data_IF_384404563886
#
_entry.id   IF_384404563886
#
_cell.length_a   1.000
_cell.length_b   1.000
_cell.length_c   1.000
_cell.angle_alpha   90.00
_cell.angle_beta   90.00
_cell.angle_gamma   90.00
#
_symmetry.space_group_name_H-M   'P 1'
#
loop_
_entity.id
_entity.type
_entity.pdbx_description
1 polymer ?
#
# COMPACT_ATOMS: atom_id res chain seq x y z
N UNK A 1 -31.12 -5.51 46.94
CA UNK A 1 -31.67 -4.27 47.62
C UNK A 1 -30.58 -3.40 46.11
N UNK A 2 -30.89 -3.30 44.95
CA UNK A 2 -31.97 -2.17 44.56
C UNK A 2 -31.04 -0.82 44.34
N UNK A 3 -30.15 0.14 43.73
CA UNK A 3 -30.88 0.84 42.31
C UNK A 3 -29.60 0.69 41.51
N UNK A 4 -30.20 1.01 39.81
CA UNK A 4 -29.53 1.47 39.19
C UNK A 4 -29.13 3.12 39.04
N UNK A 5 -28.87 3.72 38.21
CA UNK A 5 -28.39 5.45 38.07
C UNK A 5 -27.85 5.14 36.80
N UNK A 6 -28.98 5.62 35.84
CA UNK A 6 -28.86 6.05 34.35
C UNK A 6 -29.40 7.56 34.46
N UNK A 7 -28.46 8.07 33.86
CA UNK A 7 -28.52 10.12 33.66
C UNK A 7 -27.28 10.14 32.89
N UNK A 8 -26.73 10.17 31.43
CA UNK A 8 -26.91 11.03 30.49
C UNK A 8 -26.46 12.66 30.37
N UNK A 9 -25.63 12.20 29.71
CA UNK A 9 -26.21 14.17 29.35
C UNK A 9 -24.49 14.39 27.57
N UNK A 10 -24.71 14.39 26.87
CA UNK A 10 -23.81 14.63 25.34
C UNK A 10 -23.12 15.76 26.04
N UNK A 11 -21.54 15.74 25.88
CA UNK A 11 -20.63 16.65 25.46
C UNK A 11 -20.48 16.77 23.87
N UNK A 12 -21.50 17.85 23.22
CA UNK A 12 -20.93 17.90 21.65
C UNK A 12 -19.92 19.17 21.76
N UNK A 13 -18.54 18.72 20.89
CA UNK A 13 -17.85 19.95 20.90
C UNK A 13 -16.64 19.31 19.21
N UNK A 14 -17.80 20.46 18.76
CA UNK A 14 -17.59 20.32 17.54
C UNK A 14 -16.17 21.52 17.02
N UNK A 15 -15.37 21.49 16.52
CA UNK A 15 -14.70 22.19 15.87
C UNK A 15 -13.45 21.17 14.80
N UNK A 16 -13.95 22.33 13.43
CA UNK A 16 -12.83 22.56 12.80
C UNK A 16 -12.25 21.93 11.66
N UNK A 17 -12.97 21.59 10.87
CA UNK A 17 -11.90 21.55 9.45
C UNK A 17 -12.86 21.97 8.08
N UNK A 18 -12.19 23.36 8.19
CA UNK A 18 -11.82 24.50 7.11
C UNK A 18 -10.97 23.45 6.13
N UNK A 19 -11.48 22.88 5.22
CA UNK A 19 -11.25 22.70 4.56
C UNK A 19 -11.09 24.36 2.92
N UNK A 20 -9.70 24.66 2.95
CA UNK A 20 -9.63 25.76 1.88
C UNK A 20 -9.61 25.59 0.55
N UNK A 21 -11.19 25.11 0.01
CA UNK A 21 -11.24 24.88 -1.42
C UNK A 21 -11.49 26.32 -2.11
N UNK A 22 -9.88 26.72 -2.07
CA UNK A 22 -9.52 27.64 -3.98
C UNK A 22 -9.69 26.71 -5.37
N UNK A 23 -10.72 27.16 -5.72
CA UNK A 23 -11.02 27.16 -7.23
C UNK A 23 -12.23 28.02 -7.67
N UNK A 24 -11.18 29.17 -8.38
CA UNK A 24 -12.19 30.36 -8.74
C UNK A 24 -12.85 30.04 -10.17
N UNK A 25 -13.20 30.61 -10.62
CA UNK A 25 -14.63 30.77 -11.15
C UNK A 25 -14.10 30.74 -12.87
N UNK A 26 -14.87 29.76 -13.93
CA UNK A 26 -14.17 30.30 -15.25
C UNK A 26 -15.80 30.46 -15.91
N UNK A 27 -16.21 32.04 -16.27
CA UNK A 27 -17.12 32.24 -17.25
C UNK A 27 -16.84 31.67 -18.94
N UNK A 28 -18.20 30.98 -19.19
CA UNK A 28 -18.45 31.20 -20.70
C UNK A 28 -17.67 30.69 -21.94
N UNK A 29 -18.26 30.04 -22.46
CA UNK A 29 -17.82 29.63 -23.96
C UNK A 29 -18.19 28.66 -24.76
N UNK A 30 -19.51 29.11 -25.16
CA UNK A 30 -20.54 27.92 -26.99
C UNK A 30 -19.64 28.18 -27.72
N UNK A 31 -18.77 27.24 -28.73
CA UNK A 31 -19.06 27.17 -29.80
C UNK A 31 -18.35 25.40 -30.19
N UNK A 32 -19.49 25.10 -31.08
CA UNK A 32 -19.03 23.98 -32.32
C UNK A 32 -17.95 22.72 -32.53
N UNK A 33 -18.56 21.88 -32.99
CA UNK A 33 -17.44 20.75 -33.46
C UNK A 33 -16.46 20.66 -34.32
N UNK A 34 -15.09 19.74 -33.96
CA UNK A 34 -14.46 19.08 -34.70
C UNK A 34 -13.65 19.90 -36.26
N UNK A 35 -12.38 19.85 -36.22
CA UNK A 35 -12.13 18.49 -36.75
C UNK A 35 -10.34 18.20 -36.04
N UNK A 36 -10.19 16.79 -36.17
CA UNK A 36 -8.74 16.07 -36.59
C UNK A 36 -7.23 17.21 -36.46
N UNK A 37 -6.84 16.73 -35.36
CA UNK A 37 -4.76 16.66 -35.20
C UNK A 37 -4.58 16.00 -34.08
N UNK A 38 -4.00 14.44 -35.08
CA UNK A 38 -3.11 13.88 -34.37
C UNK A 38 -2.27 14.05 -33.09
N UNK A 39 -2.61 13.29 -32.11
CA UNK A 39 -1.58 13.28 -30.63
C UNK A 39 -0.07 13.24 -30.95
N UNK A 40 0.64 13.96 -30.56
CA UNK A 40 2.23 13.96 -30.53
C UNK A 40 2.06 12.77 -29.23
N UNK A 41 3.46 11.83 -30.04
CA UNK A 41 4.01 11.53 -29.07
C UNK A 41 4.87 11.64 -27.96
N UNK A 42 4.13 11.58 -26.75
CA UNK A 42 4.70 12.14 -25.48
C UNK A 42 6.73 11.44 -25.67
N UNK A 43 7.74 12.13 -25.80
CA UNK A 43 8.85 11.66 -25.55
C UNK A 43 8.81 11.32 -24.42
N UNK A 44 8.63 10.38 -23.75
CA UNK A 44 8.92 9.07 -23.08
C UNK A 44 10.28 8.86 -23.28
N UNK A 45 11.51 10.28 -22.37
CA UNK A 45 12.95 9.70 -22.08
C UNK A 45 13.13 8.10 -22.11
N UNK A 46 14.10 7.47 -23.09
CA UNK A 46 13.83 6.07 -22.48
C UNK A 46 15.05 6.40 -21.58
N UNK A 47 14.51 6.54 -20.35
CA UNK A 47 15.17 6.39 -18.94
C UNK A 47 15.96 4.92 -19.12
N UNK A 48 17.22 4.93 -19.29
CA UNK A 48 17.98 3.59 -18.93
C UNK A 48 17.48 2.35 -18.45
N UNK A 49 17.03 1.26 -19.17
CA UNK A 49 16.43 -0.01 -18.65
C UNK A 49 16.91 -0.24 -17.31
N UNK A 50 16.44 -0.09 -15.95
CA UNK A 50 17.19 -0.36 -15.06
C UNK A 50 17.78 -1.73 -14.73
N UNK A 51 18.11 -2.93 -15.72
CA UNK A 51 18.67 -4.15 -15.73
C UNK A 51 19.34 -4.18 -14.31
N UNK A 52 18.34 -5.16 -13.91
CA UNK A 52 19.02 -5.84 -12.13
C UNK A 52 17.86 -5.62 -11.23
N UNK A 53 18.24 -4.07 -10.36
CA UNK A 53 17.91 -3.70 -9.22
C UNK A 53 16.42 -3.14 -8.94
N UNK A 54 16.08 -2.67 -10.14
CA UNK A 54 14.69 -2.10 -9.96
C UNK A 54 13.72 -2.80 -10.36
N UNK A 55 14.26 -4.00 -10.58
CA UNK A 55 12.91 -5.20 -11.07
C UNK A 55 12.21 -4.76 -12.58
N UNK A 56 10.37 -5.08 -11.98
CA UNK A 56 9.88 -4.63 -13.47
C UNK A 56 9.48 -3.31 -13.39
N UNK A 57 9.69 -2.44 -12.17
CA UNK A 57 9.61 -1.03 -12.38
C UNK A 57 10.61 0.02 -13.09
N UNK A 58 9.52 1.29 -13.76
CA UNK A 58 10.29 1.82 -14.29
C UNK A 58 11.90 2.70 -13.55
N UNK A 59 11.14 2.89 -12.31
CA UNK A 59 13.18 3.47 -11.90
C UNK A 59 13.12 2.96 -9.99
N UNK A 60 14.11 3.03 -9.64
CA UNK A 60 14.66 3.04 -8.39
C UNK A 60 13.49 3.91 -7.13
N UNK A 61 13.14 4.42 -7.11
CA UNK A 61 12.45 5.45 -6.83
C UNK A 61 10.66 4.44 -6.47
N UNK A 62 10.63 3.98 -8.16
CA UNK A 62 9.09 3.48 -8.31
C UNK A 62 8.92 2.33 -7.04
N UNK A 63 10.63 1.08 -7.21
CA UNK A 63 10.54 0.27 -6.94
C UNK A 63 10.54 0.61 -5.29
N UNK A 64 11.37 1.28 -4.36
CA UNK A 64 11.17 1.59 -3.32
C UNK A 64 9.55 1.75 -2.76
N UNK A 65 9.27 2.62 -3.51
CA UNK A 65 7.84 3.18 -2.90
C UNK A 65 7.01 2.25 -2.78
N UNK A 66 6.87 1.07 -4.03
CA UNK A 66 6.22 0.09 -4.14
C UNK A 66 6.08 -1.37 -2.78
N UNK A 67 7.88 -1.11 -3.31
CA UNK A 67 8.29 -2.61 -2.24
C UNK A 67 7.58 -2.58 -0.86
N UNK A 68 8.04 -0.78 -0.66
CA UNK A 68 8.31 -0.60 1.24
C UNK A 68 6.56 -0.35 1.36
N UNK A 69 5.65 -0.16 0.46
CA UNK A 69 4.34 -0.09 0.93
C UNK A 69 3.45 -1.40 0.45
N UNK A 70 4.13 -2.13 0.34
CA UNK A 70 3.26 -3.77 0.24
C UNK A 70 4.00 -4.10 1.49
N UNK A 71 5.39 -3.89 1.87
CA UNK A 71 6.01 -4.48 2.86
C UNK A 71 5.00 -3.87 4.11
N UNK A 72 4.82 -2.44 4.33
CA UNK A 72 4.00 -2.44 5.37
C UNK A 72 2.64 -2.73 5.41
N UNK A 73 2.47 -3.08 4.37
CA UNK A 73 0.85 -3.62 4.55
C UNK A 73 0.82 -4.59 5.14
N UNK A 74 1.78 -5.69 5.17
CA UNK A 74 1.75 -6.87 5.42
C UNK A 74 2.22 -7.12 6.59
N UNK A 75 3.28 -6.16 7.49
CA UNK A 75 3.83 -5.70 8.50
C UNK A 75 2.69 -5.09 9.74
N UNK A 76 2.01 -4.98 8.92
CA UNK A 76 0.60 -4.80 10.02
C UNK A 76 -0.05 -5.66 10.36
N UNK A 77 -0.04 -6.68 9.40
CA UNK A 77 -0.76 -8.32 10.09
C UNK A 77 -0.60 -8.52 11.50
N UNK A 78 0.29 -8.61 12.38
CA UNK A 78 0.66 -8.99 13.31
C UNK A 78 -0.38 -7.76 14.48
N UNK A 79 -0.29 -6.38 14.57
CA UNK A 79 -1.12 -5.41 14.95
C UNK A 79 -2.42 -5.49 14.75
N UNK A 80 -3.05 -6.25 13.50
CA UNK A 80 -4.37 -6.20 13.34
C UNK A 80 -4.70 -7.74 14.21
N UNK A 81 -3.88 -8.81 14.46
CA UNK A 81 -4.15 -9.70 15.55
C UNK A 81 -4.33 -8.81 16.66
N UNK A 82 -3.87 -8.24 17.35
CA UNK A 82 -4.04 -7.94 18.50
C UNK A 82 -5.28 -7.05 18.89
N UNK A 83 -5.88 -6.07 17.67
CA UNK A 83 -6.87 -5.63 17.73
C UNK A 83 -8.28 -6.48 17.37
N UNK A 84 -7.80 -7.45 17.04
CA UNK A 84 -9.11 -8.37 16.52
C UNK A 84 -9.12 -8.22 15.24
N UNK A 85 -8.16 -8.52 14.49
CA UNK A 85 -7.94 -8.69 12.77
C UNK A 85 -8.92 -9.52 11.89
N UNK A 86 -9.43 -9.56 10.84
CA UNK A 86 -10.26 -10.04 10.07
C UNK A 86 -9.39 -10.86 9.11
N UNK A 87 -10.25 -11.38 7.98
CA UNK A 87 -9.93 -12.16 7.03
C UNK A 87 -9.94 -10.93 5.82
N UNK A 88 -10.24 -9.78 6.17
CA UNK A 88 -10.06 -9.04 4.96
C UNK A 88 -8.92 -8.30 5.23
N UNK A 89 -8.20 -8.21 6.21
CA UNK A 89 -7.00 -8.14 6.37
C UNK A 89 -5.72 -8.53 5.54
N UNK A 90 -5.92 -10.08 6.25
CA UNK A 90 -5.16 -11.33 5.52
C UNK A 90 -5.51 -10.98 4.03
N UNK A 91 -6.65 -11.11 3.53
CA UNK A 91 -6.69 -10.70 1.64
C UNK A 91 -6.58 -9.59 1.36
N UNK A 92 -6.48 -8.13 1.93
CA UNK A 92 -5.24 -7.11 1.49
C UNK A 92 -3.98 -7.21 1.61
N UNK A 93 -3.87 -8.27 2.52
CA UNK A 93 -2.07 -8.17 2.35
C UNK A 93 -1.67 -9.10 1.26
N UNK A 94 -2.46 -10.20 0.78
CA UNK A 94 -2.16 -11.01 -0.05
C UNK A 94 -2.65 -10.41 -1.69
N UNK A 95 -3.94 -9.43 -1.78
CA UNK A 95 -3.83 -9.04 -2.70
C UNK A 95 -2.68 -7.78 -3.04
N UNK A 96 -2.19 -6.84 -2.23
CA UNK A 96 -0.63 -6.18 -2.47
C UNK A 96 0.18 -7.21 -2.71
N UNK A 97 0.77 -8.43 -2.28
CA UNK A 97 1.51 -8.99 -2.91
C UNK A 97 1.13 -9.12 -4.07
N UNK A 98 0.41 -9.87 -4.48
CA UNK A 98 -0.51 -10.58 -6.06
C UNK A 98 -0.09 -8.91 -7.24
N UNK A 99 -0.37 -7.63 -6.59
CA UNK A 99 0.15 -6.80 -7.36
C UNK A 99 1.52 -6.22 -7.93
N UNK A 100 1.99 -6.65 -6.56
CA UNK A 100 4.15 -6.51 -6.80
C UNK A 100 4.57 -7.89 -7.84
N UNK A 101 3.66 -9.07 -7.72
CA UNK A 101 4.19 -10.07 -8.29
C UNK A 101 4.83 -10.30 -10.07
N UNK A 102 5.98 -10.45 -10.33
CA UNK A 102 6.55 -10.15 -11.15
C UNK A 102 7.33 -8.88 -11.57
N UNK A 103 6.90 -7.55 -10.81
CA UNK A 103 7.59 -6.40 -10.58
C UNK A 103 9.14 -6.56 -9.80
N UNK A 104 8.71 -7.15 -8.94
CA UNK A 104 9.49 -7.20 -7.60
C UNK A 104 11.20 -7.24 -8.09
N UNK A 105 12.16 -6.72 -7.88
CA UNK A 105 13.91 -7.30 -8.36
C UNK A 105 14.09 -8.74 -7.92
N UNK A 106 14.90 -9.13 -8.72
CA UNK A 106 14.87 -10.40 -8.76
C UNK A 106 15.75 -11.27 -7.76
N UNK A 107 16.01 -10.23 -6.91
CA UNK A 107 16.78 -10.32 -5.32
C UNK A 107 15.54 -10.73 -4.79
N UNK A 108 14.66 -9.91 -4.74
CA UNK A 108 13.60 -10.06 -3.73
C UNK A 108 12.21 -11.46 -4.24
N UNK A 109 12.05 -11.98 -5.35
CA UNK A 109 11.37 -13.33 -5.55
C UNK A 109 11.23 -14.04 -4.83
N UNK A 110 12.42 -14.55 -4.26
CA UNK A 110 12.43 -15.95 -3.49
C UNK A 110 11.61 -15.27 -2.11
N UNK A 111 12.00 -14.22 -1.56
CA UNK A 111 11.64 -13.61 -0.61
C UNK A 111 10.13 -13.32 -0.38
N UNK A 112 9.70 -13.03 -1.32
CA UNK A 112 8.47 -12.29 -1.84
C UNK A 112 7.18 -13.82 -2.03
N UNK A 113 7.72 -14.73 -2.61
CA UNK A 113 7.12 -16.09 -3.15
C UNK A 113 7.01 -16.75 -1.19
N UNK A 114 8.42 -17.17 -0.56
CA UNK A 114 7.88 -17.68 0.40
C UNK A 114 6.97 -17.00 1.60
N UNK A 115 7.40 -15.77 1.77
CA UNK A 115 6.28 -14.77 2.35
C UNK A 115 4.92 -15.09 2.21
N UNK A 116 4.24 -14.84 0.34
CA UNK A 116 3.58 -14.91 0.18
C UNK A 116 2.49 -15.99 0.70
N UNK A 117 3.65 -17.25 0.45
CA UNK A 117 3.48 -18.97 1.04
C UNK A 117 2.65 -19.29 2.53
N UNK A 118 3.63 -18.17 3.40
CA UNK A 118 3.39 -18.21 4.63
C UNK A 118 2.09 -17.35 4.86
N UNK A 119 1.76 -16.39 4.04
CA UNK A 119 0.49 -15.67 4.34
C UNK A 119 -0.81 -16.57 3.83
N UNK A 120 -0.44 -17.14 2.60
CA UNK A 120 -1.77 -18.25 2.22
C UNK A 120 -1.35 -19.28 3.41
N UNK A 121 -0.50 -20.21 4.32
CA UNK A 121 -0.69 -20.90 4.84
C UNK A 121 -1.70 -20.89 6.10
N UNK A 122 -0.97 -19.42 6.47
CA UNK A 122 -1.50 -18.88 8.08
C UNK A 122 -3.01 -18.29 7.72
N UNK A 123 -3.31 -17.91 6.70
CA UNK A 123 -4.77 -17.62 6.79
C UNK A 123 -5.15 -16.47 7.60
N UNK A 124 -6.04 -16.69 8.22
CA UNK A 124 -6.72 -15.81 8.87
C UNK A 124 -6.01 -16.17 10.94
N UNK A 125 -5.15 -17.20 11.16
CA UNK A 125 -4.47 -17.61 12.01
C UNK A 125 -3.21 -16.38 12.36
N UNK A 126 -3.42 -15.40 13.01
CA UNK A 126 -3.48 -13.88 13.40
C UNK A 126 -1.67 -14.58 14.00
N UNK A 127 -2.41 -15.37 15.07
CA UNK A 127 -0.89 -15.86 15.24
C UNK A 127 0.34 -15.52 15.37
N UNK A 128 0.25 -16.49 13.83
CA UNK A 128 0.84 -16.76 12.86
C UNK A 128 2.25 -15.41 12.58
N UNK A 129 1.25 -14.33 11.97
CA UNK A 129 1.91 -13.77 12.15
C UNK A 129 2.98 -12.81 12.84
N UNK A 130 2.62 -12.89 14.23
CA UNK A 130 3.40 -12.78 15.33
C UNK A 130 4.77 -13.22 15.84
N UNK A 131 4.73 -14.48 14.67
CA UNK A 131 5.71 -15.44 14.74
C UNK A 131 7.47 -15.06 14.51
N UNK A 132 8.54 -15.57 15.15
CA UNK A 132 10.28 -15.39 15.00
C UNK A 132 10.57 -15.81 13.37
N UNK A 133 9.15 -16.92 12.62
CA UNK A 133 9.45 -17.22 10.99
C UNK A 133 8.84 -15.94 10.20
N UNK A 134 7.39 -15.37 10.61
CA UNK A 134 7.33 -14.45 10.09
C UNK A 134 8.45 -13.23 9.85
N UNK A 135 9.10 -13.17 11.26
CA UNK A 135 10.10 -11.62 10.72
C UNK A 135 11.25 -13.01 10.26
N UNK A 136 11.36 -14.09 10.41
CA UNK A 136 12.41 -13.99 9.81
C UNK A 136 12.67 -14.60 7.89
N UNK A 137 11.21 -14.23 7.50
CA UNK A 137 10.84 -14.28 6.14
C UNK A 137 10.33 -12.85 5.83
N UNK A 138 10.23 -11.98 6.62
CA UNK A 138 10.55 -10.45 6.16
C UNK A 138 11.72 -9.68 6.24
N UNK A 139 12.85 -10.15 7.39
CA UNK A 139 14.24 -9.70 7.07
C UNK A 139 14.66 -9.21 6.34
N UNK A 140 15.28 -10.37 5.39
CA UNK A 140 15.43 -10.21 3.56
C UNK A 140 14.94 -8.95 2.70
N UNK A 141 14.06 -8.93 2.90
CA UNK A 141 13.47 -7.72 2.09
C UNK A 141 13.24 -6.34 2.87
N UNK A 142 13.26 -6.19 3.95
CA UNK A 142 13.70 -4.64 4.96
C UNK A 142 15.10 -4.89 4.57
N UNK A 143 16.36 -5.57 4.63
CA UNK A 143 17.38 -5.34 4.59
C UNK A 143 17.63 -4.65 3.10
N UNK A 144 16.89 -5.42 1.94
CA UNK A 144 17.22 -4.95 0.74
C UNK A 144 16.84 -3.36 0.45
N UNK A 145 15.37 -3.15 1.61
CA UNK A 145 14.67 -1.64 1.42
C UNK A 145 15.71 -0.83 2.15
N UNK A 146 16.40 -0.92 3.15
CA UNK A 146 17.07 -0.24 3.88
C UNK A 146 18.52 -0.07 3.07
N UNK A 147 18.68 -1.23 2.11
CA UNK A 147 20.61 -0.97 1.37
C UNK A 147 19.72 0.25 0.56
N UNK A 148 18.55 0.11 -0.54
CA UNK A 148 18.59 0.66 -1.82
C UNK A 148 17.54 2.20 -1.78
N UNK A 149 16.78 2.04 -0.52
CA UNK A 149 15.45 2.76 -0.38
C UNK A 149 15.93 4.59 0.43
N UNK A 150 16.59 5.25 0.21
CA UNK A 150 16.91 6.52 0.74
C UNK A 150 16.36 7.94 0.03
#
# INVERSE_FOLDING_TARGET
MKTTSRLWLALSLAAAMLLSACSLPAPAGQQSPAPSSEPAPAESSPGTSGDGLAGGFGSMNEACVSVSATFLSISILPLAGLVGGKAEDVKKAQDELAKLQGKVPEELKPHFDKLKAFIDSAGSDFNKYGSDEFGKLSKPIEEWIDKNCK
#
